data_IF_787129115124
#
_entry.id   IF_787129115124
#
_cell.length_a   1.000
_cell.length_b   1.000
_cell.length_c   1.000
_cell.angle_alpha   90.00
_cell.angle_beta   90.00
_cell.angle_gamma   90.00
#
_symmetry.space_group_name_H-M   'P 1'
#
loop_
_entity.id
_entity.type
_entity.pdbx_description
1 polymer ?
#
# COMPACT_ATOMS: atom_id res chain seq x y z
N UNK A 1 -8.33 7.32 -16.23
CA UNK A 1 -7.59 7.88 -14.91
C UNK A 1 -7.12 6.52 -14.17
N UNK A 2 -5.60 6.91 -13.52
CA UNK A 2 -5.22 5.44 -13.13
C UNK A 2 -5.34 6.24 -11.64
N UNK A 3 -5.06 5.31 -10.74
CA UNK A 3 -4.41 5.17 -9.23
C UNK A 3 -2.78 6.05 -9.41
N UNK A 4 -3.04 7.18 -8.91
CA UNK A 4 -1.38 7.06 -8.79
C UNK A 4 -0.65 6.34 -8.46
N UNK A 5 0.95 5.94 -9.13
CA UNK A 5 1.91 5.45 -9.01
C UNK A 5 2.08 5.32 -7.46
N UNK A 6 2.67 6.27 -7.15
CA UNK A 6 2.99 7.00 -5.67
C UNK A 6 2.13 6.03 -4.78
N UNK A 7 0.84 6.35 -4.58
CA UNK A 7 0.17 5.77 -3.51
C UNK A 7 -0.16 4.58 -3.88
N UNK A 8 -0.09 4.17 -4.89
CA UNK A 8 -0.30 2.49 -5.17
C UNK A 8 1.53 1.80 -4.10
N UNK A 9 2.57 2.19 -4.35
CA UNK A 9 3.80 1.93 -3.95
C UNK A 9 3.13 1.61 -2.47
N UNK A 10 2.86 3.19 -1.53
CA UNK A 10 2.69 3.62 -0.27
C UNK A 10 1.70 2.51 0.41
N UNK A 11 0.87 1.98 -0.66
CA UNK A 11 -0.28 0.83 -0.74
C UNK A 11 0.18 -0.52 0.00
N UNK A 12 1.45 -0.69 -1.02
CA UNK A 12 1.84 -2.34 -1.09
C UNK A 12 2.86 -1.54 0.39
N UNK A 13 3.78 -0.84 0.81
CA UNK A 13 4.25 -0.36 1.66
C UNK A 13 3.74 -0.76 3.47
N UNK A 14 2.44 -0.05 2.97
CA UNK A 14 1.82 -0.15 4.25
C UNK A 14 1.10 -1.60 4.37
N UNK A 15 1.21 -1.99 4.09
CA UNK A 15 0.71 -3.78 3.77
C UNK A 15 1.51 -4.59 4.14
N UNK A 16 3.01 -3.94 3.73
CA UNK A 16 4.08 -4.97 4.06
C UNK A 16 4.40 -4.79 5.26
N UNK A 17 4.30 -3.57 5.86
CA UNK A 17 4.34 -3.45 7.29
C UNK A 17 3.51 -4.09 8.38
N UNK A 18 2.16 -4.10 7.47
CA UNK A 18 1.26 -4.71 8.85
C UNK A 18 1.71 -5.80 8.71
N UNK A 19 2.28 -6.69 8.15
CA UNK A 19 2.05 -8.12 7.69
C UNK A 19 3.56 -8.60 8.81
N UNK A 20 4.43 -7.16 8.64
CA UNK A 20 5.86 -7.79 9.38
C UNK A 20 5.32 -8.11 10.80
N UNK A 21 4.20 -6.87 11.20
CA UNK A 21 4.22 -6.34 12.61
C UNK A 21 2.98 -7.07 13.36
N UNK A 22 2.64 -7.92 12.45
CA UNK A 22 1.27 -8.87 12.90
C UNK A 22 2.05 -9.90 14.27
N UNK A 23 1.08 -9.65 15.48
CA UNK A 23 1.62 -10.29 16.59
C UNK A 23 2.68 -9.64 17.65
N UNK A 24 3.18 -8.26 17.23
CA UNK A 24 3.83 -7.07 17.44
C UNK A 24 2.72 -6.19 18.37
N UNK A 25 3.42 -5.14 18.97
CA UNK A 25 2.67 -4.11 19.66
C UNK A 25 2.13 -2.98 18.80
N UNK A 26 2.50 -2.90 17.61
CA UNK A 26 1.76 -1.76 16.69
C UNK A 26 1.40 -1.98 15.76
N UNK A 27 0.64 -3.07 16.22
CA UNK A 27 -0.46 -3.38 15.12
C UNK A 27 -1.63 -2.57 14.54
N UNK A 28 -2.00 -1.64 15.47
CA UNK A 28 -2.87 -0.58 15.13
C UNK A 28 -3.01 0.97 14.80
N UNK A 29 -1.13 1.07 14.90
CA UNK A 29 -0.93 2.51 14.00
C UNK A 29 -0.37 1.66 12.09
N UNK A 30 -0.03 0.11 12.30
CA UNK A 30 -0.06 0.26 10.90
C UNK A 30 -1.74 -0.11 9.90
N UNK A 31 -2.71 -0.41 10.96
CA UNK A 31 -3.84 -0.40 10.30
C UNK A 31 -3.99 0.55 10.10
N UNK A 32 -4.36 1.75 11.11
CA UNK A 32 -4.44 3.04 10.56
C UNK A 32 -3.59 3.99 9.22
N UNK A 33 -2.37 3.40 8.64
CA UNK A 33 -2.07 3.97 8.07
C UNK A 33 -2.37 3.21 6.16
N UNK A 34 -2.99 1.96 6.70
CA UNK A 34 -3.42 1.00 5.40
C UNK A 34 -4.95 1.79 5.42
N UNK A 35 -5.93 2.11 6.16
CA UNK A 35 -7.18 3.03 6.04
C UNK A 35 -6.53 4.57 5.43
N UNK A 36 -5.88 5.23 5.72
CA UNK A 36 -5.54 6.42 5.63
C UNK A 36 -4.83 6.47 3.81
N UNK A 37 -4.33 5.70 3.27
CA UNK A 37 -3.94 5.46 2.06
C UNK A 37 -5.51 4.91 0.66
N UNK A 38 -5.96 4.54 2.09
CA UNK A 38 -7.04 3.38 1.45
C UNK A 38 -8.32 4.27 0.85
N UNK A 39 -8.48 5.07 2.31
CA UNK A 39 -9.25 6.66 1.71
C UNK A 39 -8.89 7.70 0.78
N UNK A 40 -7.54 8.17 0.71
CA UNK A 40 -7.34 8.95 -0.47
C UNK A 40 -7.21 8.25 -1.70
N UNK A 41 -7.35 6.89 -1.91
CA UNK A 41 -7.22 6.55 -3.58
C UNK A 41 -9.05 6.82 -3.43
N UNK A 42 -9.53 5.99 -2.28
CA UNK A 42 -11.41 6.07 -2.94
C UNK A 42 -11.82 7.58 -2.94
N UNK A 43 -10.93 9.01 -2.22
CA UNK A 43 -11.44 10.02 -2.28
C UNK A 43 -10.90 10.57 -4.08
N UNK A 44 -10.26 9.71 -4.54
CA UNK A 44 -10.18 10.26 -5.70
C UNK A 44 -10.60 9.89 -6.97
N UNK A 45 -11.86 8.55 -6.36
CA UNK A 45 -13.02 8.30 -7.24
C UNK A 45 -13.06 6.86 -7.44
N UNK A 46 -11.77 5.84 -6.98
CA UNK A 46 -11.34 4.47 -6.98
C UNK A 46 -12.11 3.58 -5.72
N UNK A 47 -12.97 2.63 -6.67
CA UNK A 47 -13.57 1.71 -5.97
C UNK A 47 -12.61 0.50 -5.03
N UNK A 48 -13.42 0.00 -4.50
CA UNK A 48 -12.86 -1.39 -3.55
C UNK A 48 -12.13 -1.88 -3.99
N UNK A 49 -12.51 -2.41 -5.49
CA UNK A 49 -11.73 -3.37 -6.91
C UNK A 49 -10.75 -2.90 -7.18
N UNK A 50 -10.57 -2.14 -7.15
CA UNK A 50 -9.53 -1.02 -7.82
C UNK A 50 -8.21 -1.49 -6.76
N UNK A 51 -8.49 -0.98 -5.75
CA UNK A 51 -7.50 -1.14 -4.60
C UNK A 51 -7.27 -2.62 -4.44
N UNK A 52 -7.84 -3.47 -4.16
CA UNK A 52 -7.52 -4.76 -4.25
C UNK A 52 -6.54 -5.62 -5.64
N UNK A 53 -7.18 -5.01 -6.59
CA UNK A 53 -5.73 -5.24 -7.73
C UNK A 53 -4.43 -4.56 -7.66
N UNK A 54 -4.53 -3.37 -6.78
CA UNK A 54 -3.07 -3.01 -6.54
C UNK A 54 -1.91 -4.28 -5.99
N UNK A 55 -2.53 -5.27 -5.07
CA UNK A 55 -1.66 -6.31 -4.40
C UNK A 55 -1.82 -7.41 -5.72
N UNK A 56 -2.44 -8.05 -6.27
CA UNK A 56 -2.32 -8.61 -7.31
C UNK A 56 -1.58 -8.34 -8.36
N UNK A 57 -1.09 -7.05 -9.03
CA UNK A 57 -0.26 -6.62 -9.60
C UNK A 57 1.42 -7.14 -9.60
N UNK A 58 1.52 -7.84 -10.51
CA UNK A 58 2.96 -8.58 -10.35
C UNK A 58 3.95 -7.43 -10.87
N UNK A 59 3.63 -6.82 -11.85
CA UNK A 59 4.86 -5.06 -12.23
C UNK A 59 4.71 -4.86 -11.31
N UNK A 60 3.58 -4.14 -10.78
CA UNK A 60 3.86 -2.99 -9.87
C UNK A 60 4.47 -3.64 -8.39
N UNK A 61 5.03 -4.88 -8.43
CA UNK A 61 5.30 -5.55 -6.98
C UNK A 61 6.89 -5.31 -7.03
N UNK A 62 7.33 -5.30 -8.32
CA UNK A 62 8.62 -5.38 -8.62
C UNK A 62 9.25 -3.98 -9.10
N UNK A 63 7.90 -2.98 -9.48
CA UNK A 63 8.83 -1.88 -9.41
C UNK A 63 8.43 -1.45 -7.28
N UNK A 64 8.11 -1.59 -6.93
CA UNK A 64 7.72 -1.46 -5.50
C UNK A 64 9.00 -1.83 -5.12
N UNK A 65 9.42 -3.09 -5.55
CA UNK A 65 10.63 -3.72 -3.92
C UNK A 65 11.90 -2.66 -4.91
N UNK A 66 12.40 -2.09 -5.96
CA UNK A 66 13.21 -1.55 -6.33
C UNK A 66 12.91 -0.04 -5.81
N UNK A 67 11.87 0.64 -6.02
CA UNK A 67 11.55 2.00 -4.85
C UNK A 67 11.94 1.92 -3.20
N UNK A 68 11.19 0.03 -2.65
CA UNK A 68 11.84 0.31 -1.45
C UNK A 68 13.26 0.13 -1.37
N UNK A 69 13.93 -0.50 -1.70
CA UNK A 69 15.64 -0.50 -1.41
C UNK A 69 16.21 0.65 -1.97
N UNK A 70 15.44 1.71 -3.10
CA UNK A 70 15.95 3.08 -3.16
C UNK A 70 16.04 4.02 -1.77
N UNK A 71 14.78 3.09 -0.73
CA UNK A 71 14.45 4.49 0.16
C UNK A 71 15.37 4.09 1.27
N UNK A 72 15.85 2.82 1.16
CA UNK A 72 16.60 1.90 2.39
C UNK A 72 15.68 1.80 3.37
N UNK A 73 14.00 0.89 3.15
CA UNK A 73 13.30 0.87 3.97
C UNK A 73 13.73 -0.74 4.63
#
# INVERSE_FOLDING_TARGET
MEIPEKLKLEYLLALDTHIETVGKENKEGTMKRIFEITREIADLGFGEKDIHEIAKDEDLYVRYETWRKSKNI
#
